data_IF_982178944877
#
_entry.id   IF_982178944877
#
_cell.length_a   1.000
_cell.length_b   1.000
_cell.length_c   1.000
_cell.angle_alpha   90.00
_cell.angle_beta   90.00
_cell.angle_gamma   90.00
#
_symmetry.space_group_name_H-M   'P 1'
#
loop_
_entity.id
_entity.type
_entity.pdbx_description
1 polymer ?
#
# COMPACT_ATOMS: atom_id res chain seq x y z
N UNK A 1 -12.01 7.97 -23.91
CA UNK A 1 -10.63 6.66 -24.02
C UNK A 1 -11.07 5.61 -25.23
N UNK A 2 -10.73 5.57 -26.47
CA UNK A 2 -11.24 4.63 -27.47
C UNK A 2 -9.56 3.89 -27.22
N UNK A 3 -9.88 2.49 -26.93
CA UNK A 3 -9.08 1.58 -27.06
C UNK A 3 -8.94 1.01 -28.56
N UNK A 4 -8.10 1.07 -29.59
CA UNK A 4 -7.94 -0.05 -30.72
C UNK A 4 -6.97 -0.73 -30.55
N UNK A 5 -7.05 -1.80 -30.91
CA UNK A 5 -6.32 -3.00 -30.89
C UNK A 5 -4.71 -2.59 -31.60
N UNK A 6 -4.82 -1.68 -31.86
CA UNK A 6 -3.73 -1.34 -32.89
C UNK A 6 -2.90 0.05 -32.45
N UNK A 7 -3.62 0.66 -31.48
CA UNK A 7 -2.82 1.92 -30.64
C UNK A 7 -1.96 1.60 -29.86
N UNK A 8 -0.77 2.04 -30.37
CA UNK A 8 0.25 2.28 -29.48
C UNK A 8 -0.01 3.93 -28.99
N UNK A 9 0.26 3.46 -27.67
CA UNK A 9 0.04 4.88 -26.68
C UNK A 9 1.69 5.51 -26.63
N UNK A 10 1.19 6.38 -27.30
CA UNK A 10 2.77 7.93 -27.54
C UNK A 10 2.52 8.71 -26.40
N UNK A 11 2.63 8.08 -24.68
CA UNK A 11 2.33 9.21 -23.98
C UNK A 11 3.55 10.34 -24.24
N UNK A 12 3.36 11.84 -24.76
CA UNK A 12 4.27 12.62 -24.58
C UNK A 12 5.19 12.85 -23.84
N UNK A 13 4.20 12.82 -22.36
CA UNK A 13 5.03 13.42 -20.86
C UNK A 13 6.05 11.81 -20.53
N UNK A 14 7.12 12.65 -20.30
CA UNK A 14 8.47 11.21 -20.26
C UNK A 14 8.57 11.39 -18.44
N UNK A 15 8.22 9.90 -18.03
CA UNK A 15 8.84 9.39 -16.57
C UNK A 15 9.75 8.56 -16.33
N UNK A 16 9.88 9.16 -15.13
CA UNK A 16 11.60 8.39 -14.53
C UNK A 16 11.17 7.32 -13.84
N UNK A 17 10.15 6.85 -13.46
CA UNK A 17 9.70 5.68 -13.23
C UNK A 17 8.14 5.08 -13.26
N UNK A 18 7.93 4.29 -13.68
CA UNK A 18 7.20 3.27 -14.47
C UNK A 18 6.55 2.05 -13.18
N UNK A 19 5.62 2.05 -12.24
CA UNK A 19 4.94 1.05 -11.35
C UNK A 19 3.66 0.37 -12.08
N UNK A 20 4.12 -1.02 -12.61
CA UNK A 20 3.12 -2.03 -12.98
C UNK A 20 2.35 -2.26 -11.28
N UNK A 21 1.28 -2.02 -11.47
CA UNK A 21 0.27 -2.44 -9.87
C UNK A 21 0.07 -1.84 -9.34
N UNK A 22 -1.13 -1.76 -8.92
CA UNK A 22 -1.55 -0.88 -7.65
C UNK A 22 -1.67 -1.84 -6.15
N UNK A 23 -1.23 -2.65 -5.99
CA UNK A 23 -1.14 -3.40 -4.48
C UNK A 23 -0.23 -2.50 -3.36
N UNK A 24 -0.44 -3.37 -2.54
CA UNK A 24 0.14 -2.58 -1.23
C UNK A 24 1.75 -1.89 -2.02
N UNK A 25 2.72 -3.32 -2.33
CA UNK A 25 3.77 -2.75 -2.83
C UNK A 25 3.87 -1.62 -4.34
N UNK A 26 2.58 -1.90 -4.99
CA UNK A 26 3.11 -1.32 -5.79
C UNK A 26 2.79 0.31 -4.93
N UNK A 27 2.17 0.62 -4.61
CA UNK A 27 2.37 1.98 -3.94
C UNK A 27 3.26 2.38 -2.97
N UNK A 28 3.72 1.29 -2.30
CA UNK A 28 4.83 1.89 -1.74
C UNK A 28 6.20 2.75 -2.43
N UNK A 29 6.32 1.40 -3.59
CA UNK A 29 7.05 2.07 -4.74
C UNK A 29 6.96 2.96 -5.09
N UNK A 30 5.69 3.11 -5.58
CA UNK A 30 5.56 4.79 -5.99
C UNK A 30 5.76 5.67 -5.49
N UNK A 31 5.27 5.68 -3.98
CA UNK A 31 5.54 6.83 -3.29
C UNK A 31 6.94 6.68 -2.71
N UNK A 32 7.55 5.41 -2.66
CA UNK A 32 8.88 5.74 -2.97
C UNK A 32 9.68 6.69 -3.74
N UNK A 33 9.56 6.68 -4.61
CA UNK A 33 9.98 7.05 -6.13
C UNK A 33 9.86 8.74 -6.30
N UNK A 34 8.31 9.12 -6.08
CA UNK A 34 7.68 10.07 -5.62
C UNK A 34 8.63 10.74 -4.73
N UNK A 35 8.82 10.22 -3.28
CA UNK A 35 9.62 11.16 -2.53
C UNK A 35 10.86 11.26 -2.71
N UNK A 36 11.63 10.84 -3.56
CA UNK A 36 12.89 10.85 -4.06
C UNK A 36 13.09 11.82 -5.16
N UNK A 37 11.80 12.40 -5.27
CA UNK A 37 12.05 13.20 -6.70
C UNK A 37 11.46 13.17 -7.98
N UNK A 38 11.44 11.85 -8.08
CA UNK A 38 11.30 11.17 -9.73
C UNK A 38 9.87 11.55 -10.05
N UNK A 39 9.58 11.78 -10.98
CA UNK A 39 8.40 11.90 -12.04
C UNK A 39 8.15 10.47 -12.29
N UNK A 40 7.00 9.74 -11.56
CA UNK A 40 6.64 8.65 -11.52
C UNK A 40 5.47 8.53 -11.74
N UNK A 41 4.96 7.34 -12.50
CA UNK A 41 3.70 7.26 -13.49
C UNK A 41 2.97 5.36 -12.64
N UNK A 42 1.88 5.45 -11.90
CA UNK A 42 1.85 3.86 -12.04
C UNK A 42 0.32 3.55 -12.51
N UNK A 43 0.64 2.24 -13.16
CA UNK A 43 -0.61 1.52 -13.58
C UNK A 43 -1.48 0.59 -12.74
N UNK A 44 -2.46 1.14 -12.86
CA UNK A 44 -3.67 -0.36 -12.13
C UNK A 44 -4.43 -0.33 -13.61
N UNK A 45 -5.03 -1.87 -13.10
CA UNK A 45 -6.16 -2.64 -14.20
C UNK A 45 -7.48 -1.39 -13.27
N UNK A 46 -8.07 -1.52 -12.57
CA UNK A 46 -9.11 -0.25 -11.65
C UNK A 46 -8.51 0.66 -10.55
N UNK A 47 -8.94 2.01 -10.60
CA UNK A 47 -8.50 2.42 -9.86
C UNK A 47 -9.16 2.51 -8.02
N UNK A 48 -10.30 1.83 -8.42
CA UNK A 48 -11.24 1.06 -7.67
C UNK A 48 -10.60 -0.16 -6.26
N UNK A 49 -9.17 -0.68 -6.48
CA UNK A 49 -8.11 -1.51 -6.61
C UNK A 49 -7.02 -1.14 -5.91
N UNK A 50 -7.08 0.39 -5.58
CA UNK A 50 -5.50 0.46 -4.99
C UNK A 50 -5.56 0.43 -3.33
N UNK A 51 -4.65 -0.58 -3.57
CA UNK A 51 -4.05 -0.71 -1.86
C UNK A 51 -5.54 -2.18 -1.49
N UNK A 52 -6.14 -2.79 -2.09
CA UNK A 52 -7.07 -3.98 -2.03
C UNK A 52 -6.69 -4.69 -0.98
N UNK A 53 -7.46 -4.93 -0.24
CA UNK A 53 -7.06 -6.27 0.94
C UNK A 53 -8.48 -7.01 0.81
N UNK A 54 -7.65 -8.13 -0.17
CA UNK A 54 -8.80 -9.05 -1.33
C UNK A 54 -9.00 -9.87 0.18
N UNK A 55 -8.21 -10.87 1.32
CA UNK A 55 -8.47 -11.60 2.37
C UNK A 55 -8.83 -11.12 3.29
N UNK A 56 -7.98 -11.16 4.74
CA UNK A 56 -8.35 -10.45 6.18
C UNK A 56 -7.73 -8.83 6.07
N UNK A 57 -8.65 -7.95 6.41
CA UNK A 57 -8.12 -6.88 6.46
C UNK A 57 -7.27 -6.57 8.02
N UNK A 58 -6.21 -6.99 7.88
CA UNK A 58 -5.11 -7.24 8.71
C UNK A 58 -4.17 -6.51 8.60
N UNK A 59 -3.28 -5.61 8.88
CA UNK A 59 -2.14 -5.35 8.93
C UNK A 59 -1.13 -5.70 10.08
N UNK A 60 0.09 -6.21 9.88
CA UNK A 60 0.78 -6.92 11.44
C UNK A 60 0.48 -8.52 11.30
N UNK A 61 0.98 -8.33 12.56
CA UNK A 61 0.88 -10.20 13.00
C UNK A 61 2.40 -10.58 12.96
N UNK A 62 2.37 -12.08 13.32
CA UNK A 62 3.92 -12.77 13.84
C UNK A 62 4.35 -12.90 12.94
N UNK A 63 4.12 -12.64 11.63
CA UNK A 63 5.64 -12.79 10.02
C UNK A 63 5.49 -11.29 9.38
N UNK A 64 4.19 -10.88 9.72
CA UNK A 64 4.24 -9.81 8.51
C UNK A 64 4.16 -8.36 9.36
N UNK A 65 4.34 -8.15 10.93
CA UNK A 65 4.33 -6.94 11.60
C UNK A 65 5.90 -6.62 11.46
N UNK A 66 6.95 -7.72 11.38
CA UNK A 66 8.40 -7.10 11.58
C UNK A 66 8.59 -6.10 9.88
N UNK A 67 7.72 -7.11 8.77
CA UNK A 67 7.80 -6.05 7.58
C UNK A 67 7.57 -4.79 7.50
N UNK A 68 6.26 -4.78 8.41
CA UNK A 68 5.32 -3.32 8.49
C UNK A 68 6.27 -2.65 9.17
N UNK A 69 6.86 -2.78 10.17
CA UNK A 69 7.52 -2.22 10.94
C UNK A 69 8.66 -1.28 10.47
N UNK A 70 9.53 -2.10 9.70
CA UNK A 70 11.17 -2.27 8.58
C UNK A 70 10.42 -1.33 7.67
N UNK A 71 9.57 -1.25 6.82
CA UNK A 71 8.63 -0.74 6.14
C UNK A 71 8.53 1.31 6.87
N UNK A 72 7.59 1.67 7.42
CA UNK A 72 7.54 2.26 8.76
C UNK A 72 8.50 3.27 8.94
N UNK A 73 9.99 2.70 9.37
CA UNK A 73 11.52 2.97 9.71
C UNK A 73 11.77 3.45 8.57
N UNK A 74 11.58 2.78 7.09
CA UNK A 74 11.98 3.43 5.69
C UNK A 74 11.28 4.79 5.33
N UNK A 75 10.06 5.25 6.37
CA UNK A 75 9.30 5.90 5.48
C UNK A 75 7.68 6.05 4.70
N UNK A 76 7.69 4.41 4.87
CA UNK A 76 6.48 3.92 3.97
C UNK A 76 5.12 4.31 4.99
N UNK A 77 4.39 4.35 3.67
CA UNK A 77 3.41 4.98 4.24
C UNK A 77 1.95 3.83 5.12
N UNK A 78 1.96 2.58 4.70
CA UNK A 78 0.91 1.54 4.62
C UNK A 78 0.76 1.57 6.73
N UNK A 79 1.97 2.12 7.58
CA UNK A 79 1.60 2.20 9.05
C UNK A 79 0.98 3.34 9.26
N UNK A 80 1.22 4.42 8.62
CA UNK A 80 0.49 5.70 8.48
C UNK A 80 -1.03 5.70 8.09
N UNK A 81 -1.41 4.97 6.89
CA UNK A 81 -2.58 4.50 6.50
C UNK A 81 -3.53 3.99 7.69
N UNK A 82 -2.85 2.39 7.89
CA UNK A 82 -3.42 1.99 9.04
C UNK A 82 -4.44 2.72 10.45
N UNK A 83 -3.06 3.50 10.52
CA UNK A 83 -3.33 4.30 11.92
C UNK A 83 -4.23 5.31 11.76
N UNK A 84 -4.76 5.51 10.49
CA UNK A 84 -5.95 6.38 9.76
C UNK A 84 -7.18 6.02 9.93
N UNK A 85 -7.47 4.56 9.93
CA UNK A 85 -8.34 3.67 8.91
C UNK A 85 -8.36 2.02 10.22
N UNK A 86 -7.93 1.95 11.23
CA UNK A 86 -7.90 0.91 12.30
C UNK A 86 -9.31 1.11 12.86
N UNK A 87 -9.94 -0.47 12.82
CA UNK A 87 -10.88 -0.37 13.72
C UNK A 87 -10.77 -1.02 14.59
N UNK A 88 -9.75 -1.72 15.01
CA UNK A 88 -9.47 -2.31 16.05
C UNK A 88 -7.94 -2.93 15.87
N UNK A 89 -7.04 -2.48 17.30
CA UNK A 89 -5.81 -2.87 17.17
C UNK A 89 -5.67 -3.78 18.33
N UNK A 90 -5.04 -4.91 18.56
CA UNK A 90 -4.85 -5.90 19.21
C UNK A 90 -2.98 -6.75 19.08
N UNK A 91 -2.59 -7.28 20.72
CA UNK A 91 -1.54 -7.89 20.49
C UNK A 91 -2.17 -8.90 20.99
N UNK A 92 -1.33 -9.97 19.52
CA UNK A 92 -1.54 -11.19 19.49
C UNK A 92 -0.16 -12.25 20.51
N UNK A 93 -0.32 -13.40 20.91
CA UNK A 93 0.57 -14.05 21.60
C UNK A 93 0.50 -13.51 22.69
N UNK A 94 -0.09 -12.95 23.60
CA UNK A 94 -0.24 -12.49 24.80
C UNK A 94 -0.03 -13.87 26.11
N UNK A 95 -0.27 -14.38 25.75
CA UNK A 95 -0.35 -15.89 26.70
C UNK A 95 1.25 -17.10 26.42
N UNK A 96 1.83 -16.49 25.24
CA UNK A 96 3.22 -16.80 24.89
C UNK A 96 4.27 -16.05 25.19
N UNK A 97 5.48 -16.43 25.27
CA UNK A 97 6.67 -15.60 25.88
C UNK A 97 6.52 -14.68 24.65
N UNK A 98 7.55 -13.42 25.22
CA UNK A 98 7.45 -12.15 24.38
C UNK A 98 8.11 -11.94 23.22
N UNK A 99 9.10 -13.02 22.79
CA UNK A 99 9.82 -13.06 21.31
C UNK A 99 8.53 -13.41 20.67
N UNK A 100 7.40 -13.68 20.60
CA UNK A 100 6.13 -13.74 19.55
C UNK A 100 5.03 -12.90 19.98
N UNK A 101 5.06 -12.39 20.69
CA UNK A 101 4.46 -11.01 20.92
C UNK A 101 4.46 -9.90 19.50
N UNK A 102 2.98 -10.06 18.89
CA UNK A 102 2.73 -9.19 17.38
C UNK A 102 1.48 -8.10 17.90
N UNK A 103 1.84 -6.66 17.17
CA UNK A 103 0.76 -6.30 16.92
C UNK A 103 0.10 -6.96 16.03
N UNK A 104 -1.75 -6.48 15.74
CA UNK A 104 -2.59 -6.35 14.28
C UNK A 104 -3.53 -5.48 14.57
N UNK A 105 -3.08 -4.91 13.36
CA UNK A 105 -4.52 -4.00 13.24
C UNK A 105 -5.50 -4.66 12.70
N UNK A 106 -6.77 -3.94 12.59
CA UNK A 106 -7.50 -4.71 11.85
C UNK A 106 -7.92 -3.44 10.95
N UNK A 107 -8.32 -3.36 9.37
CA UNK A 107 -8.56 -1.68 8.88
C UNK A 107 -10.05 -1.76 8.30
N UNK A 108 -10.62 -0.98 8.26
CA UNK A 108 -11.86 -0.48 7.18
C UNK A 108 -11.07 -1.12 5.65
N UNK A 109 -11.45 -1.97 5.15
CA UNK A 109 -10.98 -1.92 4.02
C UNK A 109 -11.15 -0.83 3.46
N UNK A 110 -12.65 -0.16 3.19
CA UNK A 110 -12.91 0.43 1.93
C UNK A 110 -12.17 2.01 2.33
N UNK A 111 -12.26 2.52 3.34
CA UNK A 111 -11.45 3.74 4.46
C UNK A 111 -9.91 3.73 3.87
N UNK A 112 -9.14 2.12 4.29
CA UNK A 112 -7.57 1.91 3.86
C UNK A 112 -7.99 2.16 2.85
N UNK A 113 -8.42 1.82 1.77
CA UNK A 113 -7.88 1.69 0.09
C UNK A 113 -8.85 2.98 -0.78
N UNK A 114 -9.32 3.86 -0.10
CA UNK A 114 -9.55 5.11 -0.14
C UNK A 114 -8.45 6.55 0.48
N UNK A 115 -7.99 6.09 1.57
CA UNK A 115 -7.26 6.67 1.99
C UNK A 115 -5.53 7.02 1.16
N UNK A 116 -5.35 5.07 0.79
CA UNK A 116 -4.20 5.20 0.24
C UNK A 116 -4.33 5.93 -1.47
N UNK A 117 -5.10 5.78 -1.69
CA UNK A 117 -5.65 6.62 -3.34
C UNK A 117 -5.53 7.97 -3.08
N UNK A 118 -5.75 8.53 -1.94
CA UNK A 118 -5.35 9.57 -1.55
C UNK A 118 -4.37 10.46 -1.62
N UNK A 119 -3.57 9.67 -1.17
CA UNK A 119 -1.91 9.81 -0.88
C UNK A 119 -1.16 9.52 -2.29
N UNK A 120 -1.53 8.78 -3.23
CA UNK A 120 -0.90 8.81 -4.55
C UNK A 120 -1.47 9.58 -5.63
N UNK A 121 -2.41 10.64 -5.01
CA UNK A 121 -3.04 11.96 -6.27
C UNK A 121 -2.14 12.60 -5.61
#
# INVERSE_FOLDING_TARGET
MKFSANSVWVNKDEYDVAVIGAGHAGCEAALAAARLGFKTIMFTVSVDSVALMPCNPNIGGSSKGHLVRELDALGGEMGKVIDRTFIQSKMLNKSKGPAVHSLRAQADKARYSRRMRQVLE
#
